data_IF_800459651478
#
_entry.id   IF_800459651478
#
_cell.length_a   1.000
_cell.length_b   1.000
_cell.length_c   1.000
_cell.angle_alpha   90.00
_cell.angle_beta   90.00
_cell.angle_gamma   90.00
#
_symmetry.space_group_name_H-M   'P 1'
#
loop_
_entity.id
_entity.type
_entity.pdbx_description
1 polymer ?
#
# COMPACT_ATOMS: atom_id res chain seq x y z
N UNK A 1 13.71 6.86 -19.78
CA UNK A 1 12.52 7.24 -18.95
C UNK A 1 11.58 7.85 -19.96
N UNK A 2 10.65 7.40 -19.81
CA UNK A 2 9.45 8.07 -20.62
C UNK A 2 8.74 9.37 -19.93
N UNK A 3 8.77 10.67 -20.26
CA UNK A 3 8.16 11.28 -19.70
C UNK A 3 7.11 11.99 -19.62
N UNK A 4 6.40 11.01 -20.80
CA UNK A 4 4.90 11.11 -20.82
C UNK A 4 4.00 10.09 -20.00
N UNK A 5 5.00 9.19 -19.45
CA UNK A 5 4.27 8.36 -18.77
C UNK A 5 4.29 8.20 -17.43
N UNK A 6 5.29 9.04 -17.07
CA UNK A 6 5.41 9.92 -15.46
C UNK A 6 4.69 11.13 -15.43
N UNK A 7 3.96 11.94 -16.25
CA UNK A 7 3.58 12.89 -16.29
C UNK A 7 1.64 12.33 -16.16
N UNK A 8 1.21 10.99 -16.60
CA UNK A 8 0.27 10.61 -16.70
C UNK A 8 -0.20 9.90 -15.36
N UNK A 9 0.98 9.14 -14.93
CA UNK A 9 0.77 8.76 -13.92
C UNK A 9 0.68 9.89 -12.43
N UNK A 10 2.12 10.72 -12.73
CA UNK A 10 1.79 11.98 -11.46
C UNK A 10 0.26 12.91 -11.62
N UNK A 11 -0.50 12.72 -13.15
CA UNK A 11 -1.50 13.67 -12.48
C UNK A 11 -2.96 12.92 -12.50
N UNK A 12 -2.84 11.47 -12.66
CA UNK A 12 -3.50 10.44 -11.75
C UNK A 12 -3.64 10.24 -10.35
N UNK A 13 -2.34 10.57 -9.73
CA UNK A 13 -1.95 10.44 -8.65
C UNK A 13 -2.78 11.78 -7.66
N UNK A 14 -2.80 12.73 -8.49
CA UNK A 14 -3.00 14.24 -7.36
C UNK A 14 -4.43 14.71 -8.26
N UNK A 15 -5.28 13.99 -8.81
CA UNK A 15 -6.65 13.97 -9.24
C UNK A 15 -7.66 14.27 -8.36
N UNK A 16 -8.06 15.26 -8.09
CA UNK A 16 -9.00 16.22 -7.04
C UNK A 16 -9.80 15.52 -6.68
N UNK A 17 -9.65 15.20 -4.92
CA UNK A 17 -10.52 14.51 -4.24
C UNK A 17 -10.01 13.32 -3.76
N UNK A 18 -8.64 13.03 -4.64
CA UNK A 18 -8.05 12.22 -3.69
C UNK A 18 -6.79 12.38 -3.72
N UNK A 19 -6.02 11.19 -2.35
CA UNK A 19 -4.59 11.54 -1.83
C UNK A 19 -4.08 9.99 -1.79
N UNK A 20 -2.82 10.10 -1.43
CA UNK A 20 -1.76 8.96 -0.98
C UNK A 20 -2.20 8.45 0.53
N UNK A 21 -2.15 7.14 0.27
CA UNK A 21 -1.92 6.51 1.71
C UNK A 21 -0.70 6.09 1.91
N UNK A 22 0.09 6.40 2.75
CA UNK A 22 1.40 5.99 3.43
C UNK A 22 1.24 4.49 4.00
N UNK A 23 1.41 3.41 3.59
CA UNK A 23 1.10 1.88 3.85
C UNK A 23 2.63 1.32 4.05
N UNK A 24 3.92 1.94 4.30
CA UNK A 24 4.88 1.89 3.84
C UNK A 24 5.80 1.65 4.98
N UNK A 25 5.45 1.52 6.59
CA UNK A 25 6.13 1.09 7.53
C UNK A 25 6.97 -0.37 7.50
N UNK A 26 8.35 -0.04 7.78
CA UNK A 26 8.55 -1.08 7.85
C UNK A 26 8.11 -2.05 8.70
N UNK A 27 9.07 -3.49 9.14
CA UNK A 27 8.94 -4.49 10.05
C UNK A 27 8.42 -4.18 11.91
N UNK A 28 9.59 -3.35 12.00
CA UNK A 28 9.84 -2.52 13.17
C UNK A 28 8.74 -1.63 13.54
N UNK A 29 8.21 -0.89 12.96
CA UNK A 29 7.36 0.58 12.76
C UNK A 29 5.81 -0.49 13.00
N UNK A 30 5.48 -1.65 11.86
CA UNK A 30 4.50 -1.98 12.14
C UNK A 30 4.40 -3.31 13.59
N UNK A 31 5.28 -3.61 13.63
CA UNK A 31 5.14 -4.50 15.53
C UNK A 31 4.71 -3.32 16.23
N UNK A 32 5.35 -1.88 16.27
CA UNK A 32 4.94 -1.24 17.16
C UNK A 32 3.26 -0.94 17.24
N UNK A 33 2.74 -0.36 15.98
CA UNK A 33 0.96 -0.65 15.59
C UNK A 33 1.05 -1.85 15.92
N UNK A 34 1.02 -3.02 15.67
CA UNK A 34 0.44 -3.92 15.77
C UNK A 34 -0.12 -4.51 17.64
N UNK A 35 1.86 -3.56 18.39
CA UNK A 35 1.25 -4.07 19.72
C UNK A 35 0.43 -2.93 20.34
N UNK A 36 -0.15 -1.93 20.03
CA UNK A 36 -1.15 -0.71 20.27
C UNK A 36 -2.96 -1.68 20.04
N UNK A 37 -2.66 -2.88 19.49
CA UNK A 37 -3.98 -3.56 19.63
C UNK A 37 -3.95 -4.95 19.73
N UNK A 38 -2.96 -5.05 20.98
CA UNK A 38 -2.43 -6.88 21.06
C UNK A 38 -2.27 -7.59 19.93
N UNK A 39 -1.46 -7.35 19.33
CA UNK A 39 -1.39 -8.97 18.30
C UNK A 39 0.38 -8.47 18.12
N UNK A 40 0.70 -9.64 17.84
CA UNK A 40 2.27 -10.08 17.37
C UNK A 40 2.46 -9.56 16.00
N UNK A 41 4.02 -9.24 16.09
CA UNK A 41 4.78 -8.75 15.08
C UNK A 41 5.05 -9.61 13.91
N UNK A 42 4.39 -10.75 13.60
CA UNK A 42 4.18 -11.66 12.48
C UNK A 42 4.02 -11.46 11.10
N UNK A 43 4.29 -11.73 9.76
CA UNK A 43 4.20 -11.75 8.68
C UNK A 43 2.68 -11.63 8.75
N UNK A 44 2.12 -13.05 8.82
CA UNK A 44 0.67 -12.77 8.46
C UNK A 44 -0.39 -11.55 9.22
N UNK A 45 0.49 -11.43 10.46
CA UNK A 45 -0.53 -9.93 10.95
C UNK A 45 -0.08 -8.50 10.38
N UNK A 46 0.93 -8.35 9.98
CA UNK A 46 1.46 -7.77 9.22
C UNK A 46 0.93 -7.26 7.71
N UNK A 47 0.27 -8.64 6.95
CA UNK A 47 -0.03 -8.97 5.69
C UNK A 47 -1.53 -8.36 5.97
N UNK A 48 -2.65 -9.30 6.37
CA UNK A 48 -3.70 -8.99 7.26
C UNK A 48 -3.87 -7.59 7.59
N UNK A 49 -3.49 -6.62 7.82
CA UNK A 49 -3.52 -5.39 8.93
C UNK A 49 -3.12 -4.36 6.69
N UNK A 50 -2.63 -4.73 5.99
CA UNK A 50 -2.66 -3.83 4.75
C UNK A 50 -3.59 -4.43 3.88
N UNK A 51 -3.74 -5.88 3.68
CA UNK A 51 -5.13 -6.20 2.99
C UNK A 51 -6.42 -5.76 3.65
N UNK A 52 -6.30 -5.51 4.91
CA UNK A 52 -7.70 -5.01 5.54
C UNK A 52 -8.25 -3.54 4.91
N UNK A 53 -6.96 -2.72 5.05
CA UNK A 53 -6.95 -1.37 4.51
C UNK A 53 -7.11 -1.37 3.09
N UNK A 54 -6.63 -2.11 1.96
CA UNK A 54 -6.61 -2.88 0.75
C UNK A 54 -7.98 -3.26 0.06
N UNK A 55 -8.67 -4.02 0.69
CA UNK A 55 -10.24 -4.20 0.93
C UNK A 55 -11.20 -3.35 1.23
N UNK A 56 -10.58 -2.20 1.60
CA UNK A 56 -11.79 -1.14 2.41
C UNK A 56 -12.19 -0.77 0.95
N UNK A 57 -14.15 -1.07 0.72
CA UNK A 57 -15.09 -0.90 -0.02
C UNK A 57 -15.05 1.03 -0.03
N UNK A 58 -15.26 1.41 -1.28
CA UNK A 58 -14.64 2.97 -1.78
C UNK A 58 -13.70 3.57 -1.51
N UNK A 59 -12.92 2.76 -0.90
CA UNK A 59 -11.45 3.90 -0.51
C UNK A 59 -10.86 4.27 -1.81
N UNK A 60 -11.07 3.53 -3.22
CA UNK A 60 -10.45 4.27 -4.58
C UNK A 60 -10.97 5.83 -5.03
N UNK A 61 -12.06 6.37 -4.17
CA UNK A 61 -13.18 7.59 -4.56
C UNK A 61 -12.05 8.19 -3.55
N UNK A 62 -10.92 7.89 -2.73
CA UNK A 62 -10.65 8.91 -1.86
C UNK A 62 -9.13 8.53 -1.96
N UNK A 63 -8.70 7.15 -2.45
CA UNK A 63 -7.14 7.51 -2.63
C UNK A 63 -6.71 6.80 -4.04
N UNK A 64 -5.66 7.73 -4.72
CA UNK A 64 -5.11 7.61 -5.84
C UNK A 64 -4.13 6.65 -6.09
N UNK A 65 -3.25 6.67 -4.85
CA UNK A 65 -1.85 5.67 -4.18
C UNK A 65 -1.52 5.57 -3.34
N UNK A 66 -1.06 4.38 -3.04
CA UNK A 66 -0.64 3.85 -1.97
C UNK A 66 0.73 3.16 -2.11
N UNK A 67 1.81 3.92 -0.78
CA UNK A 67 3.02 4.04 -0.69
C UNK A 67 3.45 2.40 0.03
N UNK A 68 4.08 1.50 -0.33
CA UNK A 68 3.91 0.08 -0.12
C UNK A 68 5.47 -0.18 0.84
N UNK A 69 5.81 -1.07 1.44
CA UNK A 69 6.85 -1.48 1.88
C UNK A 69 7.21 -2.86 1.11
N UNK A 70 8.86 -3.15 0.92
CA UNK A 70 8.84 -4.27 0.16
C UNK A 70 8.43 -5.51 0.19
N UNK A 71 8.06 -5.81 1.89
CA UNK A 71 7.63 -6.80 2.04
C UNK A 71 6.34 -6.97 1.79
N UNK A 72 5.72 -6.00 1.49
CA UNK A 72 4.23 -5.85 1.03
C UNK A 72 3.88 -6.21 0.02
N UNK A 73 4.79 -5.27 -1.00
CA UNK A 73 5.08 -5.90 -2.39
C UNK A 73 5.00 -7.14 -2.97
N UNK A 74 5.41 -7.91 -2.21
CA UNK A 74 6.00 -9.70 -1.95
C UNK A 74 4.71 -10.08 -2.07
N UNK A 75 4.01 -9.88 -0.67
CA UNK A 75 2.33 -10.42 -0.43
C UNK A 75 1.39 -10.31 -0.88
N UNK A 76 1.23 -12.01 -0.36
CA UNK A 76 -0.24 -12.22 -1.66
C UNK A 76 -1.14 -12.49 -0.46
N UNK A 77 -2.14 -12.61 -0.52
CA UNK A 77 -3.48 -12.58 -0.13
C UNK A 77 -3.74 -13.83 -0.03
N UNK A 78 -4.88 -14.18 1.29
CA UNK A 78 -5.07 -16.10 0.85
C UNK A 78 -5.73 -16.76 -0.23
N UNK A 79 -6.53 -15.68 -1.07
CA UNK A 79 -6.42 -16.23 -2.60
C UNK A 79 -5.39 -16.70 -3.62
N UNK A 80 -4.32 -15.81 -2.84
CA UNK A 80 -3.22 -15.89 -3.61
C UNK A 80 -2.65 -14.71 -5.02
N UNK A 81 -3.34 -13.73 -4.70
CA UNK A 81 -3.19 -12.42 -5.30
C UNK A 81 -2.30 -11.69 -4.45
N UNK A 82 -1.58 -10.83 -5.61
CA UNK A 82 -0.57 -10.05 -4.56
C UNK A 82 -1.29 -8.48 -4.10
N UNK A 83 -0.90 -8.21 -2.83
CA UNK A 83 -2.12 -7.13 -2.21
C UNK A 83 -1.65 -6.04 -3.31
N UNK A 84 -0.66 -5.57 -4.01
CA UNK A 84 -0.65 -4.75 -5.48
C UNK A 84 -1.70 -4.70 -6.20
N UNK A 85 -2.28 -6.15 -6.53
CA UNK A 85 -3.47 -6.49 -7.56
C UNK A 85 -4.46 -5.95 -6.99
N UNK A 86 -4.70 -6.04 -6.25
CA UNK A 86 -5.95 -5.41 -4.96
C UNK A 86 -5.98 -3.94 -5.81
N UNK A 87 -5.40 -3.28 -5.71
CA UNK A 87 -4.72 -1.71 -5.59
C UNK A 87 -5.44 -1.97 -7.07
N UNK A 88 -4.59 -2.31 -7.95
CA UNK A 88 -4.59 -2.02 -9.11
C UNK A 88 -5.84 -2.34 -9.66
N UNK A 89 -6.45 -3.50 -9.20
CA UNK A 89 -8.14 -3.55 -9.68
C UNK A 89 -9.30 -2.56 -9.51
N UNK A 90 -8.58 -1.79 -8.34
CA UNK A 90 -9.56 -0.94 -8.00
C UNK A 90 -8.93 0.72 -8.50
N UNK A 91 -8.27 0.96 -9.15
CA UNK A 91 -7.68 1.90 -9.94
C UNK A 91 -6.83 2.55 -9.18
N UNK A 92 -6.15 2.14 -7.94
CA UNK A 92 -5.19 2.53 -7.10
C UNK A 92 -4.00 2.04 -7.58
N UNK A 93 -2.80 3.30 -8.00
CA UNK A 93 -1.53 3.14 -7.85
C UNK A 93 -0.50 2.73 -6.99
N UNK A 94 0.08 1.57 -7.09
CA UNK A 94 0.82 0.99 -5.92
C UNK A 94 2.32 1.58 -6.37
N UNK A 95 2.76 2.17 -5.46
CA UNK A 95 4.09 2.62 -5.07
C UNK A 95 5.11 2.21 -3.84
N UNK A 96 6.19 2.29 -3.96
CA UNK A 96 7.19 1.37 -3.52
C UNK A 96 8.30 2.58 -2.85
N UNK A 97 8.85 2.44 -1.26
CA UNK A 97 9.20 2.84 -0.99
C UNK A 97 10.66 2.41 -1.11
N UNK A 98 11.84 3.62 -1.35
CA UNK A 98 12.83 3.24 -2.02
C UNK A 98 14.37 3.35 -1.49
N UNK A 99 13.80 4.15 -0.11
CA UNK A 99 14.63 4.65 0.65
C UNK A 99 15.24 3.52 1.75
N UNK A 100 16.32 3.40 1.88
CA UNK A 100 17.11 2.09 2.96
C UNK A 100 17.29 2.61 4.70
N UNK A 101 16.34 3.67 4.85
CA UNK A 101 16.73 4.38 6.09
C UNK A 101 17.88 5.47 6.21
N UNK A 102 18.07 6.01 6.97
CA UNK A 102 19.23 7.02 7.33
C UNK A 102 19.84 5.90 8.40
#
# INVERSE_FOLDING_TARGET
>A
MNKESLAKVASAIVASGRGILAADESTPTMGKRLALINQENTEKNRRDFRQALFDTDGMENFISGVILFEETLEQKAEDGKRLSEILESKGVYPGIKVDKGA
#
